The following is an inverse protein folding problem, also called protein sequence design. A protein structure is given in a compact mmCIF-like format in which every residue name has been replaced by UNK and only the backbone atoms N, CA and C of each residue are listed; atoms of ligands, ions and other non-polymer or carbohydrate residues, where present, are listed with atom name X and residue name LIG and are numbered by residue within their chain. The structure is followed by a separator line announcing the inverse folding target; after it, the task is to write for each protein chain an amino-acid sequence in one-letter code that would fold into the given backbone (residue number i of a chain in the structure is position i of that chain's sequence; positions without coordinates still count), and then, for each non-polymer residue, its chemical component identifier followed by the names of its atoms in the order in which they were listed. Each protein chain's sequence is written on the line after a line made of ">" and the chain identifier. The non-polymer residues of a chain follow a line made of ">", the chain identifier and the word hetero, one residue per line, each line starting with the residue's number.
data_IF_172522962174
#
_entry.id   IF_172522962174
#
_cell.length_a   1.000
_cell.length_b   1.000
_cell.length_c   1.000
_cell.angle_alpha   90.00
_cell.angle_beta   90.00
_cell.angle_gamma   90.00
#
_symmetry.space_group_name_H-M   'P 1'
#
loop_
_entity.id
_entity.type
_entity.pdbx_description
1 polymer ?
#
# COMPACT_ATOMS: atom_id res chain seq x y z
N UNK A 1 1.14 58.56 -22.92
CA UNK A 1 2.29 57.65 -22.69
C UNK A 1 2.21 57.03 -21.27
N UNK A 2 2.39 57.75 -19.93
CA UNK A 2 2.02 57.24 -18.96
C UNK A 2 0.66 56.93 -18.40
N UNK A 3 -0.50 57.08 -18.85
CA UNK A 3 -1.68 56.34 -18.60
C UNK A 3 -1.77 55.26 -19.22
N UNK A 4 -0.92 55.06 -19.91
CA UNK A 4 -1.23 53.72 -20.61
C UNK A 4 -0.65 52.55 -20.14
N UNK A 5 0.85 52.74 -19.73
CA UNK A 5 1.35 52.77 -18.66
C UNK A 5 1.13 51.81 -17.01
N UNK A 6 0.41 53.20 -16.95
CA UNK A 6 -0.73 52.91 -15.19
C UNK A 6 -1.26 51.86 -15.42
N UNK A 7 -2.47 51.96 -16.54
CA UNK A 7 -3.39 50.56 -17.00
C UNK A 7 -3.18 49.40 -16.80
N UNK A 8 -1.86 49.22 -17.79
CA UNK A 8 -1.08 48.11 -18.34
C UNK A 8 -0.58 47.51 -16.94
N UNK A 9 -0.15 48.05 -15.59
CA UNK A 9 0.64 47.88 -14.48
C UNK A 9 -0.47 47.28 -13.38
N UNK A 10 -1.47 48.36 -13.34
CA UNK A 10 -2.60 47.80 -12.54
C UNK A 10 -3.46 47.73 -12.33
N UNK A 11 -4.19 47.32 -13.56
CA UNK A 11 -5.42 46.54 -14.58
C UNK A 11 -4.77 45.26 -14.99
N UNK A 12 -4.07 45.41 -16.40
CA UNK A 12 -4.01 43.91 -17.09
C UNK A 12 -3.00 43.12 -16.53
N UNK A 13 -1.93 43.44 -16.01
CA UNK A 13 -1.10 42.81 -15.13
C UNK A 13 -1.75 41.67 -14.19
N UNK A 14 -2.21 42.46 -13.40
CA UNK A 14 -3.22 41.08 -11.94
C UNK A 14 -4.00 40.92 -12.61
N UNK A 15 -5.33 41.08 -13.53
CA UNK A 15 -5.81 39.95 -14.49
C UNK A 15 -5.34 39.20 -15.04
N UNK A 16 -4.31 39.06 -15.13
CA UNK A 16 -2.85 38.11 -15.99
C UNK A 16 -2.74 37.19 -15.48
N UNK A 17 -2.40 37.86 -14.02
CA UNK A 17 -1.81 37.06 -12.67
C UNK A 17 -2.90 36.11 -12.17
N UNK A 18 -4.44 36.77 -11.81
CA UNK A 18 -5.20 35.73 -11.68
C UNK A 18 -5.93 34.78 -12.01
N UNK A 19 -5.94 35.61 -14.03
CA UNK A 19 -5.72 34.17 -15.17
C UNK A 19 -4.85 33.08 -14.53
N UNK A 20 -3.79 33.36 -14.60
CA UNK A 20 -2.39 32.91 -14.39
C UNK A 20 -2.68 31.62 -13.11
N UNK A 21 -3.02 32.15 -11.82
CA UNK A 21 -3.40 31.37 -10.63
C UNK A 21 -4.26 30.72 -11.23
N UNK A 22 -5.41 30.89 -11.31
CA UNK A 22 -6.50 30.58 -11.92
C UNK A 22 -6.54 29.28 -12.95
N UNK A 23 -5.95 29.32 -13.45
CA UNK A 23 -5.14 28.26 -14.89
C UNK A 23 -4.27 27.20 -14.52
N UNK A 24 -3.89 27.48 -13.21
CA UNK A 24 -2.84 26.71 -12.88
C UNK A 24 -3.51 25.14 -12.33
N UNK A 25 -2.78 24.23 -13.06
CA UNK A 25 -3.57 23.03 -12.71
C UNK A 25 -3.18 22.65 -11.45
N UNK A 26 -4.73 22.18 -10.62
CA UNK A 26 -4.02 21.79 -9.41
C UNK A 26 -2.99 20.47 -9.16
N UNK A 27 -1.91 21.10 -8.97
CA UNK A 27 -0.76 19.80 -9.08
C UNK A 27 -0.97 19.01 -7.72
N UNK A 28 -1.73 17.85 -7.97
CA UNK A 28 -1.97 16.78 -7.27
C UNK A 28 -0.67 15.82 -6.72
N UNK A 29 -1.17 15.97 -5.23
CA UNK A 29 0.10 15.64 -4.25
C UNK A 29 0.91 14.22 -5.09
N UNK A 30 0.25 13.48 -5.83
CA UNK A 30 0.36 11.75 -6.27
C UNK A 30 1.33 12.36 -7.39
N UNK A 31 0.98 13.22 -8.61
CA UNK A 31 1.49 13.18 -9.48
C UNK A 31 3.27 13.00 -9.64
N UNK A 32 3.42 12.30 -10.58
CA UNK A 32 5.26 11.63 -10.97
C UNK A 32 6.00 11.36 -9.96
N UNK A 33 4.86 10.73 -9.08
CA UNK A 33 5.24 9.86 -7.89
C UNK A 33 5.22 8.08 -8.46
N UNK A 34 6.63 7.57 -7.89
CA UNK A 34 6.91 6.14 -8.24
C UNK A 34 6.42 5.37 -6.93
N UNK A 35 5.23 4.42 -7.24
CA UNK A 35 4.30 3.65 -6.72
C UNK A 35 4.36 2.11 -7.22
N UNK A 36 4.71 1.84 -6.08
CA UNK A 36 5.31 -0.08 -5.95
C UNK A 36 3.64 -0.63 -5.37
N UNK A 37 3.20 -1.67 -6.13
CA UNK A 37 1.77 -2.20 -5.46
C UNK A 37 2.73 -3.79 -5.73
N UNK A 38 2.28 -3.85 -4.70
CA UNK A 38 2.23 -6.11 -4.33
C UNK A 38 1.15 -6.25 -4.61
N UNK A 39 0.88 -7.99 -4.84
CA UNK A 39 -0.38 -8.42 -5.40
C UNK A 39 -0.97 -7.83 -6.14
N UNK A 40 -0.67 -7.25 -7.45
CA UNK A 40 -1.39 -6.22 -8.49
C UNK A 40 -1.30 -6.83 -9.57
N UNK A 41 -1.92 -8.54 -10.04
CA UNK A 41 -1.71 -9.35 -11.28
C UNK A 41 -3.66 -9.07 -11.23
N UNK A 42 -4.09 -8.91 -10.31
CA UNK A 42 -5.68 -9.06 -10.49
C UNK A 42 -6.32 -8.33 -9.20
N UNK A 43 -7.60 -7.60 -8.64
CA UNK A 43 -8.56 -7.90 -7.90
C UNK A 43 -8.16 -6.42 -7.01
N UNK A 44 -7.94 -5.94 -6.04
CA UNK A 44 -7.76 -4.87 -5.44
C UNK A 44 -5.96 -4.37 -5.95
N UNK A 45 -5.29 -4.71 -5.53
CA UNK A 45 -4.38 -4.50 -6.29
C UNK A 45 -4.23 -3.93 -7.62
N UNK A 46 -4.80 -4.06 -8.47
CA UNK A 46 -4.56 -3.69 -9.68
C UNK A 46 -5.85 -2.32 -10.01
N UNK A 47 -7.30 -2.90 -9.22
CA UNK A 47 -7.52 -1.96 -9.17
C UNK A 47 -7.01 -0.13 -8.63
N UNK A 48 -6.34 -0.47 -7.39
CA UNK A 48 -4.70 0.61 -6.84
C UNK A 48 -4.22 0.93 -7.94
N UNK A 49 -3.52 0.22 -8.49
CA UNK A 49 -2.63 0.86 -9.81
C UNK A 49 -3.25 1.47 -10.69
N UNK A 50 -4.73 1.12 -11.29
CA UNK A 50 -5.34 1.67 -12.53
C UNK A 50 -5.51 3.38 -11.52
N UNK A 51 -6.46 3.56 -10.60
CA UNK A 51 -6.37 4.75 -9.98
C UNK A 51 -5.54 5.71 -9.22
N UNK A 52 -4.54 4.80 -8.93
CA UNK A 52 -2.57 5.91 -9.36
C UNK A 52 -2.18 5.96 -10.67
N UNK A 53 -2.95 5.21 -11.45
CA UNK A 53 -2.15 6.10 -12.53
C UNK A 53 -3.18 7.01 -13.16
N UNK A 54 -4.17 6.74 -13.15
CA UNK A 54 -5.45 8.16 -13.13
C UNK A 54 -4.80 9.17 -12.35
N UNK A 55 -4.50 9.18 -11.15
CA UNK A 55 -3.64 10.57 -10.72
C UNK A 55 -2.30 10.64 -11.59
N UNK A 56 -1.99 10.28 -12.23
CA UNK A 56 -0.13 10.29 -12.61
C UNK A 56 0.41 9.66 -12.42
N UNK A 57 0.38 8.53 -11.54
CA UNK A 57 1.54 8.01 -10.89
C UNK A 57 2.11 7.18 -12.34
N UNK A 58 4.04 6.78 -11.89
CA UNK A 58 4.47 5.51 -12.50
C UNK A 58 4.14 4.75 -11.45
N UNK A 59 3.71 3.38 -12.16
CA UNK A 59 3.38 2.20 -11.47
C UNK A 59 4.49 1.15 -11.68
N UNK A 60 5.14 0.86 -10.40
CA UNK A 60 5.54 -0.61 -10.99
C UNK A 60 4.18 -2.24 -10.35
N UNK A 61 3.88 -3.01 -11.00
CA UNK A 61 3.03 -3.87 -10.61
C UNK A 61 3.96 -4.92 -10.10
N UNK A 62 3.84 -5.77 -9.01
CA UNK A 62 4.63 -6.74 -8.90
C UNK A 62 3.56 -8.19 -8.24
N UNK A 63 4.14 -9.04 -8.75
CA UNK A 63 3.23 -10.44 -8.11
C UNK A 63 3.88 -11.37 -8.75
N UNK A 64 3.35 -13.04 -7.79
CA UNK A 64 3.88 -13.89 -8.47
C UNK A 64 3.31 -14.64 -9.75
N UNK A 65 2.29 -13.89 -10.05
CA UNK A 65 1.07 -14.52 -11.31
C UNK A 65 1.42 -13.27 -12.74
N UNK A 66 1.26 -13.89 -12.97
CA UNK A 66 1.25 -13.09 -14.87
C UNK A 66 0.90 -11.65 -14.85
N UNK A 67 1.14 -10.93 -14.95
CA UNK A 67 0.10 -9.40 -14.98
C UNK A 67 -0.02 -9.12 -16.22
N UNK A 68 -0.38 -9.48 -17.28
CA UNK A 68 -0.50 -9.59 -18.37
C UNK A 68 -1.64 -7.90 -18.56
N UNK A 69 -3.13 -8.31 -17.48
CA UNK A 69 -4.21 -7.76 -17.92
C UNK A 69 -3.89 -6.70 -17.41
N UNK A 70 -3.25 -6.54 -16.05
CA UNK A 70 -2.91 -5.59 -15.21
C UNK A 70 -2.56 -4.26 -16.43
N UNK A 71 -1.58 -4.57 -16.64
CA UNK A 71 -0.46 -4.03 -17.40
C UNK A 71 -1.02 -3.24 -18.94
N UNK A 72 -2.60 -4.60 -19.56
CA UNK A 72 -2.91 -3.62 -20.53
C UNK A 72 -4.35 -3.24 -19.96
N UNK A 73 -4.47 -3.24 -18.69
CA UNK A 73 -5.72 -2.53 -18.51
C UNK A 73 -4.93 -0.94 -17.37
N UNK A 74 -3.69 -0.54 -17.84
CA UNK A 74 -2.89 0.60 -17.28
C UNK A 74 -1.97 1.50 -18.60
N UNK A 75 -1.87 0.75 -19.66
CA UNK A 75 -1.82 0.91 -20.99
C UNK A 75 -2.31 2.92 -21.31
N UNK A 76 -3.27 2.54 -21.29
CA UNK A 76 -4.42 4.24 -21.83
C UNK A 76 -3.85 5.00 -20.64
N UNK A 77 -3.03 4.68 -19.58
CA UNK A 77 -2.43 6.10 -18.53
C UNK A 77 -1.05 6.77 -19.14
N UNK A 78 -1.13 7.69 -19.17
CA UNK A 78 0.24 8.51 -19.60
C UNK A 78 1.06 8.61 -18.72
N UNK A 79 1.56 7.33 -18.42
CA UNK A 79 2.75 7.10 -17.33
C UNK A 79 3.71 5.92 -17.46
N UNK A 80 4.51 6.42 -16.54
CA UNK A 80 4.98 4.95 -17.00
C UNK A 80 5.41 3.68 -16.12
N UNK A 81 4.83 2.72 -16.68
CA UNK A 81 4.65 1.62 -16.11
C UNK A 81 5.68 0.24 -16.53
N UNK A 82 6.15 -0.59 -15.46
CA UNK A 82 6.64 -2.09 -15.67
C UNK A 82 5.83 -3.13 -14.76
N UNK A 83 5.66 -4.34 -15.12
CA UNK A 83 5.89 -5.72 -13.85
C UNK A 83 6.78 -6.17 -14.10
N UNK A 84 6.93 -6.46 -12.42
CA UNK A 84 7.92 -7.84 -12.40
C UNK A 84 7.19 -9.02 -11.99
N UNK A 85 7.38 -10.28 -12.20
CA UNK A 85 7.16 -11.58 -11.84
C UNK A 85 7.89 -12.28 -10.57
N UNK A 86 7.74 -11.98 -9.46
CA UNK A 86 8.15 -12.03 -8.42
C UNK A 86 7.98 -12.84 -7.42
N UNK A 87 8.61 -13.99 -6.68
CA UNK A 87 8.03 -14.02 -5.20
C UNK A 87 8.28 -12.99 -4.25
N UNK A 88 7.43 -12.69 -2.98
CA UNK A 88 8.17 -11.61 -2.23
C UNK A 88 8.24 -12.19 -1.37
N UNK A 89 8.11 -13.82 -0.95
CA UNK A 89 9.01 -14.43 0.22
C UNK A 89 10.07 -15.48 -0.32
N UNK A 90 11.02 -14.84 -0.89
CA UNK A 90 11.89 -15.25 -1.27
C UNK A 90 12.83 -13.78 -1.37
N UNK A 91 13.93 -14.03 -0.65
CA UNK A 91 14.55 -12.79 -0.21
C UNK A 91 15.75 -12.36 -1.63
N UNK A 92 15.89 -12.90 -2.14
CA UNK A 92 17.23 -13.18 -3.53
C UNK A 92 16.27 -12.56 -4.42
N UNK A 93 15.28 -13.02 -4.90
CA UNK A 93 14.18 -12.64 -5.99
C UNK A 93 13.70 -11.07 -5.35
N UNK A 94 13.79 -10.38 -4.26
CA UNK A 94 13.21 -9.70 -3.80
C UNK A 94 14.53 -8.52 -3.71
N UNK A 95 15.49 -9.03 -3.44
CA UNK A 95 16.79 -8.10 -4.14
C UNK A 95 17.23 -7.61 -5.35
N UNK A 96 17.34 -8.96 -6.36
CA UNK A 96 16.80 -8.87 -7.60
C UNK A 96 16.09 -7.83 -8.33
N UNK A 97 14.93 -7.76 -7.82
CA UNK A 97 13.90 -6.47 -7.84
C UNK A 97 14.51 -5.10 -7.87
N UNK A 98 14.77 -4.99 -6.41
CA UNK A 98 15.18 -3.83 -6.32
C UNK A 98 16.45 -3.28 -7.15
N UNK A 99 17.42 -3.84 -7.49
CA UNK A 99 18.20 -3.54 -8.60
C UNK A 99 17.35 -2.94 -10.04
N UNK A 100 16.79 -3.99 -10.48
CA UNK A 100 16.02 -3.65 -11.63
C UNK A 100 14.90 -2.42 -11.31
N UNK A 101 14.54 -2.31 -10.57
CA UNK A 101 13.22 -1.07 -9.98
C UNK A 101 14.30 0.14 -9.76
N UNK A 102 15.35 0.11 -9.29
CA UNK A 102 16.08 1.59 -9.05
C UNK A 102 16.72 1.53 -10.20
N UNK A 103 17.07 0.25 -11.22
CA UNK A 103 17.60 0.93 -12.58
C UNK A 103 16.39 1.42 -13.41
N UNK A 104 15.26 1.12 -13.22
CA UNK A 104 14.16 1.41 -14.40
C UNK A 104 13.58 2.57 -13.92
N UNK A 105 13.20 3.13 -12.38
CA UNK A 105 12.45 4.32 -11.86
C UNK A 105 14.05 5.02 -11.26
N UNK A 106 14.47 4.50 -10.51
CA UNK A 106 15.91 5.51 -9.58
C UNK A 106 15.45 5.16 -8.63
N UNK A 107 14.03 5.42 -7.64
CA UNK A 107 13.62 5.27 -6.37
C UNK A 107 12.02 4.96 -6.57
N UNK A 108 11.70 4.56 -5.11
CA UNK A 108 10.43 4.00 -4.96
C UNK A 108 9.73 5.58 -3.59
N UNK A 109 9.06 5.88 -4.43
CA UNK A 109 8.38 6.79 -3.45
C UNK A 109 7.04 6.29 -2.48
N UNK A 110 6.59 5.11 -3.25
CA UNK A 110 5.47 4.99 -2.33
C UNK A 110 5.51 3.44 -2.26
N UNK A 111 5.37 2.51 -1.43
CA UNK A 111 5.72 0.81 -1.20
C UNK A 111 4.14 0.53 -0.91
N UNK A 112 2.94 -0.37 -1.77
CA UNK A 112 2.06 -0.60 -1.02
C UNK A 112 1.62 -2.28 -1.42
N UNK A 113 2.22 -2.65 0.19
CA UNK A 113 2.10 -4.35 0.86
C UNK A 113 0.44 -4.53 0.77
N UNK A 114 0.23 -5.12 -0.75
CA UNK A 114 -0.94 -5.86 -0.95
C UNK A 114 -1.40 -7.02 -1.18
N UNK A 115 -0.27 -7.68 -1.34
CA UNK A 115 -0.15 -9.62 -0.97
C UNK A 115 -1.76 -10.07 -0.28
N UNK A 116 -2.02 -10.45 -0.58
CA UNK A 116 -3.19 -11.27 0.05
C UNK A 116 -3.36 -12.51 -0.13
N UNK A 117 -3.57 -13.43 0.71
CA UNK A 117 -3.48 -15.08 0.52
C UNK A 117 -5.21 -15.19 1.79
N UNK A 118 -5.73 -15.67 0.88
CA UNK A 118 -6.90 -16.55 2.08
C UNK A 118 -7.40 -17.86 1.89
N UNK A 119 -7.24 -18.36 3.23
CA UNK A 119 -7.85 -19.77 3.48
C UNK A 119 -8.97 -19.45 3.67
N UNK A 120 -10.30 -20.23 3.08
CA UNK A 120 -11.59 -19.73 3.16
C UNK A 120 -12.14 -21.29 4.12
N UNK A 121 -11.29 -22.46 4.16
CA UNK A 121 -11.05 -23.26 4.73
C UNK A 121 -12.02 -23.48 6.36
N UNK A 122 -12.29 -24.04 6.95
CA UNK A 122 -12.17 -24.19 8.79
C UNK A 122 -10.94 -24.23 9.45
N UNK A 123 -10.44 -23.77 10.12
CA UNK A 123 -9.11 -24.30 10.60
C UNK A 123 -8.82 -25.24 10.66
N UNK A 124 -9.77 -26.36 11.33
CA UNK A 124 -9.58 -28.17 11.03
C UNK A 124 -9.37 -28.64 10.00
N UNK A 125 -9.30 -28.44 9.15
CA UNK A 125 -9.53 -28.81 7.84
C UNK A 125 -8.53 -27.98 7.02
N UNK A 126 -7.74 -26.92 7.44
CA UNK A 126 -6.45 -26.14 6.79
C UNK A 126 -4.88 -27.13 6.52
N UNK A 127 -4.50 -27.32 4.92
CA UNK A 127 -3.98 -28.30 4.95
C UNK A 127 -2.20 -27.03 5.59
N UNK A 128 -0.85 -28.52 5.61
CA UNK A 128 0.17 -27.26 5.52
C UNK A 128 0.53 -26.34 4.73
N UNK A 129 0.22 -26.89 3.57
CA UNK A 129 0.40 -25.46 2.57
C UNK A 129 -0.75 -24.73 2.37
N UNK A 130 -1.60 -24.51 3.09
CA UNK A 130 -2.59 -23.39 2.95
C UNK A 130 -1.86 -22.58 4.30
N UNK A 131 -1.37 -23.48 5.56
CA UNK A 131 -0.88 -22.36 6.46
C UNK A 131 0.78 -21.82 6.09
N UNK A 132 1.37 -22.60 4.91
CA UNK A 132 2.44 -21.90 4.92
C UNK A 132 2.56 -20.97 3.81
N UNK A 133 1.31 -20.61 2.97
CA UNK A 133 0.78 -19.85 1.67
C UNK A 133 0.93 -18.71 2.39
N UNK A 134 0.16 -18.73 3.64
CA UNK A 134 -0.50 -17.46 4.71
C UNK A 134 -0.04 -17.13 5.02
N UNK A 135 1.57 -17.77 5.43
CA UNK A 135 2.58 -17.66 6.51
C UNK A 135 3.41 -16.54 5.18
N UNK A 136 3.49 -17.35 4.19
CA UNK A 136 4.37 -16.38 2.74
C UNK A 136 3.94 -15.23 2.64
N UNK A 137 2.87 -15.61 1.81
CA UNK A 137 2.65 -14.43 0.94
C UNK A 137 1.27 -13.78 2.06
N UNK A 138 1.34 -12.87 3.16
CA UNK A 138 0.94 -12.38 4.18
C UNK A 138 1.43 -11.64 5.32
N UNK A 139 2.56 -12.68 5.19
CA UNK A 139 3.80 -11.84 6.38
C UNK A 139 5.35 -11.94 5.94
N UNK A 140 5.88 -12.96 5.51
CA UNK A 140 6.95 -13.00 5.10
C UNK A 140 7.38 -11.87 3.78
N UNK A 141 6.46 -12.11 2.87
CA UNK A 141 6.63 -10.75 1.74
C UNK A 141 6.70 -9.85 2.27
N UNK A 142 5.85 -9.10 3.50
CA UNK A 142 5.82 -7.68 3.82
C UNK A 142 6.71 -6.92 4.39
N UNK A 143 7.55 -8.26 5.47
CA UNK A 143 8.79 -7.77 6.11
C UNK A 143 9.94 -7.74 4.95
N UNK A 144 10.20 -8.64 4.15
CA UNK A 144 10.83 -8.50 3.11
C UNK A 144 10.76 -7.08 2.12
N UNK A 145 9.82 -7.05 1.33
CA UNK A 145 9.52 -5.44 0.55
C UNK A 145 9.73 -4.57 1.28
N UNK A 146 9.22 -4.75 2.44
CA UNK A 146 9.26 -3.19 3.41
C UNK A 146 10.63 -3.06 3.59
N UNK A 147 11.34 -4.40 3.73
CA UNK A 147 13.36 -3.70 4.48
C UNK A 147 13.76 -3.42 3.37
N UNK A 148 13.36 -3.96 1.79
CA UNK A 148 14.74 -3.71 0.92
C UNK A 148 14.55 -2.52 0.00
N UNK A 149 12.72 -2.01 0.04
CA UNK A 149 12.69 -0.40 -0.36
C UNK A 149 12.80 0.59 0.96
N UNK A 150 13.01 0.00 1.88
CA UNK A 150 13.04 1.15 3.50
C UNK A 150 13.92 1.53 3.43
N UNK A 151 15.11 0.86 2.85
CA UNK A 151 16.78 1.30 3.27
C UNK A 151 16.91 2.49 2.53
N UNK A 152 16.46 2.61 1.10
CA UNK A 152 16.62 3.44 -0.19
C UNK A 152 15.83 4.42 0.20
N UNK A 153 14.27 4.51 1.17
CA UNK A 153 13.54 6.00 1.45
C UNK A 153 14.29 6.13 2.40
N UNK A 154 14.52 5.47 3.40
CA UNK A 154 15.68 5.96 4.30
C UNK A 154 16.91 6.75 4.21
N UNK A 155 17.93 6.88 2.97
CA UNK A 155 18.89 7.48 2.50
C UNK A 155 18.43 8.59 2.17
N UNK A 156 17.35 8.40 1.17
CA UNK A 156 16.82 9.72 0.34
C UNK A 156 15.75 10.49 1.79
N UNK A 157 15.83 10.27 2.58
CA UNK A 157 15.12 11.44 3.91
C UNK A 157 13.62 11.25 3.52
N UNK A 158 12.84 10.24 2.30
CA UNK A 158 11.64 10.71 1.93
C UNK A 158 10.83 9.21 1.59
N UNK A 159 9.94 8.90 2.25
CA UNK A 159 9.10 7.46 1.69
C UNK A 159 7.53 7.56 2.55
N UNK A 160 6.93 6.51 1.57
CA UNK A 160 5.74 5.90 2.05
C UNK A 160 5.72 4.57 2.14
N UNK A 161 4.91 4.03 3.15
CA UNK A 161 5.08 2.77 3.21
C UNK A 161 3.81 2.39 3.62
N UNK A 162 2.31 1.61 2.73
CA UNK A 162 1.18 1.56 2.84
C UNK A 162 0.88 -0.39 2.96
N UNK A 163 0.59 -0.54 3.90
CA UNK A 163 -0.21 -1.83 4.09
C UNK A 163 -1.44 -1.82 3.69
N UNK A 164 -2.35 -3.09 3.87
CA UNK A 164 -3.37 -3.38 3.23
C UNK A 164 -4.11 -4.67 4.08
N UNK A 165 -4.79 -3.91 5.05
CA UNK A 165 -5.21 -4.88 6.29
C UNK A 165 -6.46 -4.97 5.98
N UNK A 166 -7.43 -5.79 6.76
CA UNK A 166 -8.55 -6.14 6.90
C UNK A 166 -9.59 -5.84 7.88
N UNK A 167 -10.64 -5.25 7.66
CA UNK A 167 -12.18 -5.47 8.71
C UNK A 167 -12.14 -7.11 9.35
N UNK A 168 -11.80 -8.48 8.44
CA UNK A 168 -12.51 -9.47 9.36
C UNK A 168 -11.32 -10.33 9.96
N UNK A 169 -10.52 -9.26 10.56
CA UNK A 169 -9.41 -9.58 11.48
C UNK A 169 -9.97 -10.66 12.51
N UNK A 170 -11.59 -10.38 13.06
CA UNK A 170 -11.90 -10.63 13.99
C UNK A 170 -13.17 -11.91 13.38
N UNK A 171 -13.33 -12.43 12.24
CA UNK A 171 -13.76 -13.39 11.94
C UNK A 171 -13.22 -15.08 11.90
N UNK A 172 -13.96 -15.88 11.74
CA UNK A 172 -13.97 -17.67 11.38
C UNK A 172 -13.12 -17.96 10.84
N UNK A 173 -12.52 -16.71 9.99
CA UNK A 173 -11.44 -17.67 9.22
C UNK A 173 -9.97 -17.05 10.08
N UNK A 174 -9.46 -18.10 11.22
CA UNK A 174 -8.69 -18.25 12.21
C UNK A 174 -7.22 -17.97 11.47
N UNK A 175 -6.79 -18.83 10.52
CA UNK A 175 -5.50 -18.52 10.03
C UNK A 175 -5.16 -17.50 9.11
N UNK A 176 -5.74 -16.69 9.07
CA UNK A 176 -6.33 -15.25 7.53
C UNK A 176 -6.18 -14.25 8.96
N UNK A 177 -6.81 -14.17 9.78
CA UNK A 177 -6.68 -13.17 10.69
C UNK A 177 -5.59 -12.92 10.89
N UNK A 178 -4.96 -14.11 11.93
CA UNK A 178 -3.31 -13.95 12.00
C UNK A 178 -2.67 -13.19 10.98
N UNK A 179 -2.33 -13.21 9.45
CA UNK A 179 -1.97 -12.39 8.61
C UNK A 179 -1.91 -10.64 8.82
N UNK A 180 -3.56 -10.57 9.11
CA UNK A 180 -3.90 -8.92 9.19
C UNK A 180 -3.20 -8.64 10.43
N UNK A 181 -3.27 -9.64 11.86
CA UNK A 181 -3.10 -9.01 13.03
C UNK A 181 -1.65 -8.73 13.21
N UNK A 182 -0.58 -9.67 12.50
CA UNK A 182 0.69 -9.55 11.73
C UNK A 182 0.87 -8.39 11.19
N UNK A 183 0.59 -8.07 10.17
CA UNK A 183 0.07 -7.00 9.42
C UNK A 183 0.73 -5.24 9.90
N UNK A 184 -0.60 -5.13 11.11
CA UNK A 184 -1.14 -4.40 11.97
C UNK A 184 0.16 -4.29 12.98
N UNK A 185 0.20 -5.04 13.94
CA UNK A 185 1.50 -5.20 14.44
C UNK A 185 2.69 -4.45 14.02
N UNK A 186 3.06 -5.37 12.81
CA UNK A 186 4.19 -4.76 11.89
C UNK A 186 4.46 -3.12 11.62
N UNK A 187 3.10 -3.20 11.20
CA UNK A 187 2.91 -1.64 10.91
C UNK A 187 3.35 -0.47 12.15
N UNK A 188 2.79 -0.95 13.21
CA UNK A 188 2.94 -0.51 14.42
C UNK A 188 4.37 -0.38 15.06
N UNK A 189 4.67 -1.49 14.38
CA UNK A 189 6.41 -1.89 15.65
C UNK A 189 7.32 -1.04 14.14
N UNK A 190 7.01 -1.02 12.91
CA UNK A 190 7.84 0.25 11.89
C UNK A 190 7.69 1.11 12.08
N UNK A 191 6.49 2.20 12.69
CA UNK A 191 6.30 3.17 13.23
C UNK A 191 6.87 3.90 14.46
N UNK A 192 7.18 3.25 15.53
CA UNK A 192 8.19 2.91 16.55
C UNK A 192 9.37 2.95 16.04
N UNK A 193 9.84 2.04 15.81
CA UNK A 193 10.97 1.93 14.79
C UNK A 193 11.43 3.23 14.46
N UNK A 194 10.86 4.32 13.37
CA UNK A 194 11.18 4.94 12.21
C UNK A 194 10.95 6.40 13.31
N UNK A 195 10.13 6.60 14.90
CA UNK A 195 10.38 7.33 15.50
C UNK A 195 11.09 7.40 16.32
N UNK A 196 11.43 6.63 16.85
CA UNK A 196 13.03 6.56 17.91
C UNK A 196 14.27 6.64 17.39
N UNK A 197 14.07 6.63 15.99
CA UNK A 197 15.49 6.87 15.07
C UNK A 197 15.22 8.28 14.56
N UNK A 198 14.17 9.24 14.85
CA UNK A 198 13.68 10.49 14.49
C UNK A 198 13.85 10.47 12.97
N UNK A 199 13.59 9.49 11.93
CA UNK A 199 13.43 9.25 10.57
C UNK A 199 12.32 9.90 10.45
N UNK A 200 11.65 11.13 10.25
CA UNK A 200 10.70 11.38 10.40
C UNK A 200 9.88 11.52 8.62
N UNK A 201 11.05 12.06 7.84
CA UNK A 201 10.94 11.87 6.49
C UNK A 201 9.75 10.66 5.63
N UNK A 202 9.87 9.66 6.15
CA UNK A 202 9.17 8.00 6.27
C UNK A 202 8.13 7.67 6.80
N UNK A 203 6.95 8.02 5.77
CA UNK A 203 5.45 7.77 6.67
C UNK A 203 4.92 6.47 6.80
N UNK A 204 4.37 6.11 7.13
CA UNK A 204 3.86 4.55 7.64
C UNK A 204 1.89 4.63 7.67
N UNK A 205 1.43 4.11 6.33
CA UNK A 205 -0.23 3.58 6.96
C UNK A 205 -0.96 2.38 7.14
N UNK A 206 -1.32 2.29 7.40
CA UNK A 206 -2.54 0.97 7.75
C UNK A 206 -3.81 1.16 6.97
N UNK A 207 -4.13 0.53 6.03
CA UNK A 207 -5.72 0.82 5.20
C UNK A 207 -6.50 -0.42 5.54
N UNK A 208 -7.71 -0.36 6.58
CA UNK A 208 -8.27 -1.57 6.49
C UNK A 208 -9.42 -1.52 5.64
N UNK A 209 -9.54 -2.65 4.41
CA UNK A 209 -10.43 -2.74 4.03
C UNK A 209 -11.79 -3.71 4.41
N UNK A 210 -12.75 -3.19 3.76
CA UNK A 210 -13.40 -4.60 3.90
C UNK A 210 -13.98 -5.55 3.07
N UNK A 211 -15.08 -5.99 3.03
CA UNK A 211 -14.84 -7.26 1.61
C UNK A 211 -15.24 -6.65 0.90
N UNK A 212 -14.36 -6.72 -0.21
CA UNK A 212 -14.34 -6.37 -1.76
C UNK A 212 -14.49 -7.97 -2.49
N UNK A 213 -15.65 -8.10 -3.83
CA UNK A 213 -15.35 -9.11 -4.19
C UNK A 213 -14.27 -8.90 -5.35
N UNK A 214 -13.80 -9.51 -5.17
CA UNK A 214 -11.70 -9.70 -6.11
C UNK A 214 -12.11 -11.32 -7.01
N UNK A 215 -13.24 -11.57 -7.24
CA UNK A 215 -12.83 -12.81 -8.24
C UNK A 215 -13.73 -12.79 -9.30
N UNK A 216 -15.04 -11.60 -9.43
CA UNK A 216 -16.15 -11.19 -10.25
C UNK A 216 -15.98 -9.96 -11.33
N UNK A 217 -14.97 -9.99 -11.99
CA UNK A 217 -15.64 -9.50 -13.14
C UNK A 217 -15.80 -10.73 -14.12
N UNK A 218 -17.38 -10.54 -14.14
CA UNK A 218 -18.18 -11.21 -14.81
C UNK A 218 -19.40 -11.12 -14.07
N UNK A 219 -20.23 -10.09 -13.93
CA UNK A 219 -22.12 -10.23 -14.15
C UNK A 219 -21.70 -8.59 -14.09
N UNK A 220 -21.75 -7.83 -15.36
CA UNK A 220 -22.54 -6.83 -16.07
C UNK A 220 -24.31 -6.98 -15.60
N UNK A 221 -24.79 -6.93 -14.23
CA UNK A 221 -26.33 -7.12 -14.48
C UNK A 221 -26.69 -5.47 -13.09
N UNK A 222 -27.73 -5.37 -13.43
CA UNK A 222 -28.05 -3.45 -13.01
C UNK A 222 -28.54 -3.79 -11.93
N UNK A 223 -27.30 -3.01 -10.95
CA UNK A 223 -27.37 -2.82 -9.56
C UNK A 223 -27.02 -1.72 -9.07
N UNK A 224 -27.92 -0.47 -9.07
CA UNK A 224 -26.98 0.67 -8.79
C UNK A 224 -26.13 0.85 -7.47
N UNK A 225 -26.64 -0.39 -6.36
CA UNK A 225 -25.66 -0.62 -5.17
C UNK A 225 -24.36 -0.45 -5.13
N UNK A 226 -23.95 -1.37 -6.13
CA UNK A 226 -22.61 -2.00 -6.35
C UNK A 226 -21.59 -0.81 -6.26
N UNK A 227 -22.01 0.66 -7.08
CA UNK A 227 -21.53 1.74 -7.11
C UNK A 227 -20.96 2.59 -5.70
N UNK A 228 -21.98 2.34 -5.27
CA UNK A 228 -21.74 3.45 -3.83
C UNK A 228 -20.59 2.14 -3.03
N UNK A 229 -21.21 0.61 -3.21
CA UNK A 229 -20.16 0.44 -2.43
C UNK A 229 -18.63 0.11 -2.57
N UNK A 230 -18.01 0.72 -3.77
CA UNK A 230 -16.95 1.03 -4.20
C UNK A 230 -16.60 2.47 -4.01
N UNK A 231 -17.69 3.15 -3.87
CA UNK A 231 -17.52 4.87 -3.49
C UNK A 231 -16.89 4.53 -1.75
N UNK A 232 -17.56 3.68 -0.81
CA UNK A 232 -17.31 3.26 0.24
C UNK A 232 -15.43 3.22 0.86
N UNK A 233 -14.57 2.97 0.14
CA UNK A 233 -13.60 2.15 0.63
C UNK A 233 -13.07 3.61 1.66
N UNK A 234 -13.51 3.71 2.92
CA UNK A 234 -13.02 4.60 3.75
C UNK A 234 -11.87 3.87 4.07
N UNK A 235 -10.61 4.34 3.91
CA UNK A 235 -9.81 4.06 4.90
C UNK A 235 -9.83 4.93 6.30
N UNK A 236 -10.43 3.61 7.27
CA UNK A 236 -10.57 3.77 8.08
C UNK A 236 -9.45 3.26 8.91
N UNK A 237 -8.87 4.94 9.59
CA UNK A 237 -7.80 4.66 10.43
C UNK A 237 -7.84 4.50 11.95
N UNK A 238 -8.38 3.15 12.63
CA UNK A 238 -8.32 2.73 13.27
C UNK A 238 -7.11 3.05 14.41
N UNK A 239 -7.01 3.46 15.11
CA UNK A 239 -5.78 3.67 16.47
C UNK A 239 -5.88 2.26 16.47
N UNK A 240 -4.91 1.51 16.86
CA UNK A 240 -4.96 -0.03 16.80
C UNK A 240 -5.21 0.47 18.92
N UNK A 241 -6.48 -0.05 19.29
CA UNK A 241 -7.32 -0.36 20.70
C UNK A 241 -7.12 -1.57 20.64
N UNK A 242 -6.39 -2.34 21.01
CA UNK A 242 -6.06 -3.51 21.44
C UNK A 242 -7.49 -3.75 22.40
N UNK A 243 -8.88 -4.07 21.52
CA UNK A 243 -9.65 -4.12 22.31
C UNK A 243 -10.52 -5.79 22.88
N UNK A 244 -9.27 -6.12 23.48
CA UNK A 244 -9.21 -7.87 23.89
C UNK A 244 -8.51 -7.48 25.56
N UNK A 245 -9.59 -7.75 26.59
CA UNK A 245 -9.00 -8.12 28.21
C UNK A 245 -7.82 -8.92 28.49
N UNK A 246 -6.76 -8.17 27.41
CA UNK A 246 -5.41 -8.86 28.36
C UNK A 246 -5.27 -8.29 29.68
N UNK A 247 -5.92 -8.64 30.69
CA UNK A 247 -5.51 -8.94 32.19
C UNK A 247 -3.71 -9.06 31.40
N UNK A 248 -2.99 -7.70 32.31
CA UNK A 248 -1.79 -7.57 32.57
C UNK A 248 -1.18 -8.90 32.98
N UNK A 249 -0.33 -9.84 32.93
CA UNK A 249 0.19 -10.82 33.52
C UNK A 249 1.29 -9.98 34.20
N UNK A 250 0.62 -9.38 35.54
CA UNK A 250 1.70 -9.03 36.28
C UNK A 250 2.65 -9.36 35.94
N UNK A 251 3.82 -8.85 36.18
CA UNK A 251 5.09 -8.93 36.20
C UNK A 251 5.49 -10.30 37.81
N UNK A 252 5.32 -11.66 37.23
CA UNK A 252 5.92 -12.55 38.24
C UNK A 252 6.67 -12.58 38.26
N UNK A 253 7.64 -12.01 39.16
CA UNK A 253 9.16 -11.42 39.74
C UNK A 253 9.57 -13.49 39.00
N UNK A 254 10.54 -13.52 38.44
CA UNK A 254 11.48 -14.13 37.73
C UNK A 254 12.07 -14.86 39.06
N UNK A 255 11.23 -16.00 39.10
CA UNK A 255 12.00 -16.92 40.24
C UNK A 255 12.82 -17.39 39.64
N UNK A 256 14.44 -17.26 40.16
CA UNK A 256 15.62 -17.73 39.50
C UNK A 256 15.71 -19.26 39.09
N UNK A 257 15.18 -19.95 38.59
CA UNK A 257 15.34 -20.98 38.19
C UNK A 257 16.66 -21.70 38.68
N UNK A 258 16.10 -22.75 39.68
CA UNK A 258 17.15 -23.69 39.93
C UNK A 258 18.22 -23.99 38.90
N UNK A 259 19.84 -24.13 39.31
CA UNK A 259 20.50 -24.69 38.61
C UNK A 259 20.84 -25.82 39.13
N UNK A 260 20.47 -26.84 37.63
CA UNK A 260 20.87 -28.21 37.75
C UNK A 260 21.89 -28.77 36.77
#
# INVERSE_FOLDING_TARGET
>A
MLFLLIFCSSVVIPILFVIHIALQPIKQKLHGKVVLVTGAARGLGQQICIKLAQKGCHIIVVDSLLTDETLRKLKPYHVKVRSYQVDASNEQEVLQLKEKVINDFRAVDILINNFCCISSKPILQQSKEEVDGLTKNGIVDVIFMTKCFLEEMINRGRGQIVSISSMLENSDLTSYSITKWAMSGFMLGLKNFLQSRQLTGIRTMNVFAGVIDSQNELIADENQKSQEQLQHVIAYQRPIKCHTEFKPLALLPLKTLPTS
#
